data_IF_576002392478
#
_entry.id   IF_576002392478
#
_cell.length_a   1.000
_cell.length_b   1.000
_cell.length_c   1.000
_cell.angle_alpha   90.00
_cell.angle_beta   90.00
_cell.angle_gamma   90.00
#
_symmetry.space_group_name_H-M   'P 1'
#
loop_
_entity.id
_entity.type
_entity.pdbx_description
1 polymer ?
#
# COMPACT_ATOMS: atom_id res chain seq x y z
N UNK A 1 -11.70 -7.02 -3.78
CA UNK A 1 -10.45 -8.32 -3.01
C UNK A 1 -9.88 -7.45 -2.06
N UNK A 2 -9.96 -8.00 -0.62
CA UNK A 2 -9.08 -7.59 0.84
C UNK A 2 -7.96 -8.91 0.73
N UNK A 3 -7.06 -9.11 2.07
CA UNK A 3 -6.19 -10.05 2.62
C UNK A 3 -6.67 -10.52 4.22
N UNK A 4 -6.59 -11.35 4.63
CA UNK A 4 -6.65 -11.84 6.14
C UNK A 4 -5.39 -12.19 6.65
N UNK A 5 -4.47 -12.37 5.78
CA UNK A 5 -3.01 -12.51 6.72
C UNK A 5 -2.31 -11.30 7.10
N UNK A 6 -1.56 -11.05 7.72
CA UNK A 6 -0.97 -9.89 8.25
C UNK A 6 0.61 -10.31 8.74
N UNK A 7 1.68 -9.30 8.29
CA UNK A 7 2.83 -9.25 8.65
C UNK A 7 3.07 -9.94 10.33
N UNK A 8 4.00 -10.24 10.70
CA UNK A 8 4.34 -10.50 12.12
C UNK A 8 4.81 -9.71 12.97
N UNK A 9 4.39 -9.87 14.18
CA UNK A 9 5.05 -8.21 15.02
C UNK A 9 6.05 -8.82 15.60
N UNK A 10 6.62 -7.48 16.28
CA UNK A 10 7.86 -7.45 16.44
C UNK A 10 7.98 -7.88 17.62
N UNK A 11 9.75 -8.04 18.42
CA UNK A 11 9.57 -8.85 20.08
C UNK A 11 9.11 -7.96 21.13
N UNK A 12 8.32 -8.67 22.03
CA UNK A 12 7.36 -8.10 23.12
C UNK A 12 8.46 -6.63 23.73
N UNK A 13 9.58 -6.65 23.75
CA UNK A 13 10.17 -5.15 24.59
C UNK A 13 9.81 -3.71 23.71
N UNK A 14 9.16 -4.35 22.62
CA UNK A 14 8.85 -2.96 21.52
C UNK A 14 7.68 -2.97 21.52
N UNK A 15 7.35 -3.27 22.41
CA UNK A 15 5.28 -3.06 22.93
C UNK A 15 5.23 -1.94 24.03
N UNK A 16 6.23 -1.47 24.67
CA UNK A 16 6.03 -0.62 25.51
C UNK A 16 4.93 0.42 25.33
N UNK A 17 4.80 1.01 23.75
CA UNK A 17 4.55 1.90 23.10
C UNK A 17 3.15 1.49 23.01
N UNK A 18 2.74 0.06 22.95
CA UNK A 18 1.10 -0.22 23.16
C UNK A 18 0.73 -1.00 24.62
N UNK A 19 1.17 0.12 25.11
CA UNK A 19 0.90 -0.10 26.68
C UNK A 19 0.76 -2.14 27.49
N UNK A 20 1.89 -2.85 27.08
CA UNK A 20 2.48 -4.02 27.30
C UNK A 20 1.17 -4.57 27.00
N UNK A 21 0.28 -4.38 25.95
CA UNK A 21 -0.61 -5.46 25.24
C UNK A 21 -0.11 -5.94 23.38
N UNK A 22 -0.15 -7.41 23.81
CA UNK A 22 -0.12 -8.11 21.93
C UNK A 22 -0.57 -7.51 21.05
N UNK A 23 -0.33 -7.12 20.22
CA UNK A 23 -0.31 -6.55 19.12
C UNK A 23 -1.43 -7.83 18.17
N UNK A 24 -1.27 -8.75 18.51
CA UNK A 24 -2.07 -9.87 18.42
C UNK A 24 -3.68 -9.67 19.20
N UNK A 25 -3.81 -8.48 20.12
CA UNK A 25 -4.84 -9.02 21.32
C UNK A 25 -5.62 -7.11 20.67
N UNK A 26 -7.06 -7.29 20.57
CA UNK A 26 -7.88 -6.22 20.07
C UNK A 26 -8.03 -5.49 21.35
N UNK A 27 -7.73 -4.00 20.99
CA UNK A 27 -7.68 -2.66 21.91
C UNK A 27 -8.40 -1.53 21.79
N UNK A 28 -9.37 -0.89 22.55
CA UNK A 28 -10.05 -0.40 22.11
C UNK A 28 -9.42 1.40 22.63
N UNK A 29 -9.52 2.35 21.94
CA UNK A 29 -9.11 3.74 22.86
C UNK A 29 -10.79 4.02 24.14
N UNK A 30 -10.65 4.81 24.79
CA UNK A 30 -11.61 5.41 25.79
C UNK A 30 -13.04 5.35 25.38
N UNK A 31 -13.17 6.30 24.41
CA UNK A 31 -14.24 6.29 23.83
C UNK A 31 -14.90 5.25 22.79
N UNK A 32 -14.03 3.91 22.43
CA UNK A 32 -14.67 3.40 21.67
C UNK A 32 -14.73 3.59 20.02
N UNK A 33 -14.48 4.58 19.83
CA UNK A 33 -14.31 5.37 18.34
C UNK A 33 -13.09 4.72 17.40
N UNK A 34 -11.82 3.98 18.13
CA UNK A 34 -10.97 3.23 17.77
C UNK A 34 -10.50 2.04 18.47
N UNK A 35 -10.22 0.94 17.19
CA UNK A 35 -9.94 -0.02 17.72
C UNK A 35 -8.14 -0.20 16.68
N UNK A 36 -7.72 -1.23 17.61
CA UNK A 36 -5.87 -1.17 17.34
C UNK A 36 -5.62 -2.56 17.51
N UNK A 37 -4.94 -3.24 16.83
CA UNK A 37 -4.55 -4.70 16.56
C UNK A 37 -3.88 -4.35 14.79
N UNK A 38 -2.90 -5.51 15.17
CA UNK A 38 -2.08 -5.81 13.99
C UNK A 38 -3.32 -6.74 13.05
N UNK A 39 -2.79 -5.91 12.05
CA UNK A 39 -3.89 -6.58 10.64
C UNK A 39 -5.25 -5.84 10.86
N UNK A 40 -5.69 -5.00 11.79
CA UNK A 40 -6.74 -4.29 12.34
C UNK A 40 -7.36 -3.33 11.45
N UNK A 41 -6.01 -2.50 10.52
CA UNK A 41 -5.90 -1.70 9.59
C UNK A 41 -5.83 -2.28 7.63
N UNK A 42 -4.61 -3.19 8.11
CA UNK A 42 -3.83 -3.69 6.46
C UNK A 42 -4.40 -5.55 6.95
N UNK A 43 -5.28 -5.95 6.48
CA UNK A 43 -6.56 -5.35 5.68
C UNK A 43 -7.91 -5.80 6.17
N UNK A 44 -8.27 -6.21 7.59
CA UNK A 44 -9.27 -6.49 7.99
C UNK A 44 -10.21 -5.79 7.91
N UNK A 45 -10.10 -4.13 7.91
CA UNK A 45 -11.07 -3.06 7.77
C UNK A 45 -11.37 -2.97 6.13
N UNK A 46 -10.69 -3.36 4.85
CA UNK A 46 -10.94 -3.85 3.76
C UNK A 46 -12.02 -4.82 3.97
N UNK A 47 -11.80 -6.00 4.34
CA UNK A 47 -13.11 -7.09 4.83
C UNK A 47 -14.12 -6.90 5.21
N UNK A 48 -14.74 -5.85 6.18
CA UNK A 48 -15.24 -5.56 6.87
C UNK A 48 -16.00 -4.48 6.09
N UNK A 49 -15.56 -3.74 5.33
CA UNK A 49 -15.88 -2.48 4.26
C UNK A 49 -16.69 -3.23 2.99
N UNK A 50 -15.73 -4.52 2.99
CA UNK A 50 -17.03 -5.03 1.31
C UNK A 50 -18.05 -5.51 2.54
N UNK A 51 -17.80 -6.51 3.50
CA UNK A 51 -19.23 -6.84 4.37
C UNK A 51 -20.37 -6.36 4.39
N UNK A 52 -19.92 -5.24 5.31
CA UNK A 52 -20.82 -3.60 5.23
C UNK A 52 -21.69 -3.09 4.25
N UNK A 53 -20.73 -2.90 2.81
CA UNK A 53 -20.78 -2.23 1.44
C UNK A 53 -22.12 -3.23 0.94
N UNK A 54 -21.80 -4.71 1.49
CA UNK A 54 -22.85 -5.46 0.51
C UNK A 54 -24.24 -5.64 1.01
N UNK A 55 -24.29 -5.60 2.52
CA UNK A 55 -25.00 -5.71 3.76
C UNK A 55 -25.95 -4.32 3.15
N UNK A 56 -25.46 -2.63 3.06
CA UNK A 56 -25.93 -1.90 2.92
C UNK A 56 -26.26 -1.75 1.15
N UNK A 57 -26.21 -2.29 0.32
CA UNK A 57 -26.60 -2.85 -0.92
C UNK A 57 -28.21 -3.61 -0.96
N UNK A 58 -27.92 -4.71 0.24
CA UNK A 58 -29.32 -5.15 -0.03
C UNK A 58 -30.14 -4.73 0.87
N UNK A 59 -29.92 -4.02 2.11
CA UNK A 59 -31.05 -3.46 2.34
C UNK A 59 -31.48 -2.19 1.42
N UNK A 60 -30.94 -1.48 0.78
CA UNK A 60 -31.31 -0.55 0.01
C UNK A 60 -32.72 -1.11 -1.08
N UNK A 61 -32.63 -2.32 -1.41
CA UNK A 61 -33.10 -3.31 -2.45
C UNK A 61 -34.64 -3.49 -1.48
N UNK A 62 -35.27 -2.02 -1.79
CA UNK A 62 -36.76 -2.34 -0.97
C UNK A 62 -37.76 -3.86 -1.51
N UNK A 63 -37.96 -4.73 0.09
CA UNK A 63 -38.77 -6.23 -0.39
C UNK A 63 -38.19 -7.31 -0.86
N UNK A 64 -36.67 -7.20 -0.86
CA UNK A 64 -35.86 -8.26 -0.86
C UNK A 64 -36.03 -9.04 0.79
N UNK A 65 -35.96 -10.02 0.24
CA UNK A 65 -35.78 -11.15 1.44
C UNK A 65 -34.30 -11.02 2.06
N UNK A 66 -33.87 -11.59 3.09
CA UNK A 66 -32.33 -11.18 3.08
C UNK A 66 -31.84 -11.89 2.65
N UNK A 67 -32.19 -13.44 1.71
CA UNK A 67 -32.11 -14.32 0.95
C UNK A 67 -31.38 -14.03 -0.75
N UNK A 68 -32.49 -12.84 -1.47
CA UNK A 68 -32.74 -13.10 -2.59
C UNK A 68 -31.40 -11.87 -2.82
N UNK A 69 -30.18 -12.34 -3.42
CA UNK A 69 -29.19 -12.02 -4.13
C UNK A 69 -29.77 -11.48 -5.56
N UNK A 70 -30.79 -11.94 -6.04
CA UNK A 70 -31.22 -11.51 -7.99
C UNK A 70 -31.41 -10.23 -8.01
N UNK A 71 -32.15 -9.41 -6.81
CA UNK A 71 -32.02 -7.37 -6.72
C UNK A 71 -30.86 -6.82 -6.80
N UNK A 72 -29.46 -7.59 -6.95
CA UNK A 72 -28.82 -6.88 -6.51
C UNK A 72 -28.37 -6.11 -8.23
N UNK A 73 -28.20 -4.90 -8.21
CA UNK A 73 -28.01 -4.43 -9.69
C UNK A 73 -26.77 -4.57 -9.96
N UNK A 74 -25.93 -5.10 -9.74
CA UNK A 74 -24.41 -5.86 -10.38
C UNK A 74 -24.46 -7.50 -9.78
N UNK A 75 -23.75 -8.21 -10.36
CA UNK A 75 -23.03 -9.41 -9.92
C UNK A 75 -21.80 -9.03 -9.11
N UNK A 76 -21.65 -9.49 -7.98
CA UNK A 76 -20.32 -9.19 -6.40
C UNK A 76 -19.91 -10.65 -6.54
N UNK A 77 -18.22 -10.57 -6.86
CA UNK A 77 -17.70 -11.63 -6.67
C UNK A 77 -16.32 -10.88 -5.47
N UNK A 78 -15.96 -11.69 -4.56
CA UNK A 78 -15.41 -11.50 -3.48
C UNK A 78 -14.33 -12.34 -3.92
N UNK A 79 -13.12 -12.08 -3.40
CA UNK A 79 -11.70 -12.50 -3.22
C UNK A 79 -11.05 -12.04 -1.77
N UNK A 80 -10.90 -13.59 -0.77
CA UNK A 80 -9.92 -12.84 0.29
C UNK A 80 -8.68 -13.49 0.38
N UNK A 81 -7.81 -13.00 0.04
CA UNK A 81 -6.72 -13.83 0.23
C UNK A 81 -5.81 -13.80 1.33
N UNK A 82 -4.74 -14.59 1.22
CA UNK A 82 -4.13 -15.12 2.46
C UNK A 82 -2.72 -14.96 2.44
N UNK A 83 -1.84 -14.67 1.43
CA UNK A 83 -0.84 -14.67 1.14
C UNK A 83 -0.21 -13.48 0.65
N UNK A 84 -1.03 -12.60 0.66
CA UNK A 84 -0.68 -10.64 0.32
C UNK A 84 0.52 -10.24 1.14
N UNK A 85 0.92 -10.47 2.30
CA UNK A 85 1.95 -10.06 3.43
C UNK A 85 3.13 -10.66 2.79
N UNK A 86 2.98 -12.32 1.66
CA UNK A 86 4.40 -12.89 1.84
C UNK A 86 4.42 -12.71 0.07
N UNK A 87 4.02 -12.00 -0.63
CA UNK A 87 4.23 -11.74 -1.97
C UNK A 87 2.98 -12.92 -3.00
N UNK A 88 2.05 -13.02 -2.37
CA UNK A 88 0.91 -13.54 -3.29
C UNK A 88 1.13 -14.66 -4.03
N UNK A 89 1.96 -15.49 -3.56
CA UNK A 89 2.92 -16.65 -4.46
C UNK A 89 1.71 -17.77 -5.03
N UNK A 90 0.72 -17.68 -4.64
CA UNK A 90 -0.26 -18.83 -5.29
C UNK A 90 -1.37 -17.98 -5.95
N UNK A 91 -1.25 -16.70 -5.76
CA UNK A 91 -2.68 -15.65 -6.30
C UNK A 91 -2.76 -16.01 -7.97
N UNK A 92 -1.58 -15.53 -8.68
CA UNK A 92 -1.73 -16.14 -9.94
C UNK A 92 -2.14 -17.56 -10.80
N UNK A 93 -1.56 -18.47 -10.14
CA UNK A 93 -2.02 -19.80 -10.21
C UNK A 93 -3.28 -20.30 -9.69
N UNK A 94 -3.91 -19.45 -8.78
CA UNK A 94 -5.81 -19.25 -8.35
C UNK A 94 -6.45 -18.69 -9.62
N UNK A 95 -5.96 -17.32 -10.24
CA UNK A 95 -6.62 -16.86 -11.24
C UNK A 95 -6.27 -17.78 -12.55
N UNK A 96 -5.42 -18.18 -12.72
CA UNK A 96 -5.59 -18.98 -14.08
C UNK A 96 -6.20 -20.49 -13.68
N UNK A 97 -6.10 -21.04 -12.76
CA UNK A 97 -7.10 -22.36 -12.40
C UNK A 97 -8.22 -22.54 -12.48
N UNK A 98 -9.26 -21.10 -11.98
CA UNK A 98 -10.17 -20.49 -12.03
C UNK A 98 -11.00 -19.20 -12.86
N UNK A 99 -10.17 -19.55 -14.12
CA UNK A 99 -10.25 -18.74 -15.33
C UNK A 99 -12.23 -18.11 -15.19
N UNK A 100 -12.46 -19.18 -15.67
CA UNK A 100 -14.37 -19.02 -15.21
C UNK A 100 -14.91 -18.39 -14.41
N UNK A 101 -14.38 -18.15 -12.87
CA UNK A 101 -14.56 -17.70 -12.05
C UNK A 101 -14.09 -16.09 -12.31
N UNK A 102 -12.98 -16.14 -12.16
CA UNK A 102 -12.49 -14.56 -12.93
C UNK A 102 -12.53 -13.85 -14.45
N UNK A 103 -13.72 -14.12 -15.29
CA UNK A 103 -14.87 -13.64 -16.36
C UNK A 103 -15.50 -12.76 -15.72
N UNK A 104 -15.89 -12.22 -17.05
CA UNK A 104 -17.15 -11.16 -17.35
C UNK A 104 -16.83 -10.04 -15.88
N UNK A 105 -15.52 -9.18 -15.58
CA UNK A 105 -16.19 -8.83 -14.78
C UNK A 105 -15.50 -7.30 -15.30
N UNK A 106 -16.06 -6.34 -15.28
CA UNK A 106 -15.66 -5.08 -15.26
C UNK A 106 -15.38 -4.32 -14.72
N UNK A 107 -15.42 -3.84 -13.10
CA UNK A 107 -14.38 -3.86 -12.72
C UNK A 107 -13.77 -4.47 -11.58
N UNK A 108 -12.52 -4.40 -10.91
CA UNK A 108 -11.75 -4.18 -9.78
C UNK A 108 -11.43 -3.44 -8.39
N UNK A 109 -12.06 -3.57 -7.47
CA UNK A 109 -12.18 -3.18 -6.50
C UNK A 109 -11.79 -3.66 -5.10
N UNK A 110 -9.79 -2.71 -4.68
CA UNK A 110 -8.95 -3.25 -3.74
C UNK A 110 -9.15 -2.17 -2.79
N UNK A 111 -9.52 -3.03 -1.67
CA UNK A 111 -10.13 -2.12 -0.42
C UNK A 111 -8.73 -2.34 0.31
N UNK A 112 -7.23 -2.33 -0.18
CA UNK A 112 -6.38 -2.36 0.90
C UNK A 112 -5.39 -1.21 0.35
N UNK A 113 -5.79 -0.27 0.44
CA UNK A 113 -5.23 1.54 0.07
C UNK A 113 -5.62 2.68 1.55
N UNK A 114 -5.18 3.07 1.60
CA UNK A 114 -4.70 4.06 2.47
C UNK A 114 -6.42 5.82 2.17
N UNK A 115 -6.80 6.39 2.67
CA UNK A 115 -7.43 7.56 2.22
C UNK A 115 -6.55 8.68 2.68
N UNK A 116 -7.01 9.59 1.61
CA UNK A 116 -5.83 10.56 1.56
C UNK A 116 -5.45 11.51 2.83
N UNK A 117 -6.66 11.87 3.88
CA UNK A 117 -6.45 12.32 5.34
C UNK A 117 -7.54 11.00 5.85
N UNK A 118 -7.37 11.71 7.50
CA UNK A 118 -8.39 10.86 8.55
C UNK A 118 -9.66 11.56 8.18
N UNK A 119 -10.98 10.69 7.76
CA UNK A 119 -11.97 11.32 7.77
C UNK A 119 -12.17 11.65 6.32
N UNK A 120 -11.41 11.95 5.42
CA UNK A 120 -11.63 12.03 4.20
C UNK A 120 -12.03 10.88 3.49
N UNK A 121 -12.83 10.29 2.44
CA UNK A 121 -12.84 9.39 2.09
C UNK A 121 -12.22 9.35 0.36
N UNK A 122 -11.12 8.63 -0.15
CA UNK A 122 -10.25 8.52 -1.35
C UNK A 122 -10.31 7.15 -2.14
N UNK A 123 -10.54 7.36 -3.83
CA UNK A 123 -10.78 6.39 -4.52
C UNK A 123 -9.12 6.57 -4.84
N UNK A 124 -8.31 5.76 -4.71
CA UNK A 124 -6.52 5.46 -5.86
C UNK A 124 -7.11 4.93 -6.90
N UNK A 125 -6.93 5.54 -8.20
CA UNK A 125 -7.16 5.19 -9.38
C UNK A 125 -5.70 4.47 -9.97
N UNK A 126 -4.67 4.80 -9.39
CA UNK A 126 -3.38 4.35 -10.05
C UNK A 126 -2.84 3.92 -8.80
N UNK A 127 -1.65 3.10 -9.55
CA UNK A 127 -0.34 2.39 -8.26
C UNK A 127 0.39 2.26 -9.33
N UNK A 128 2.21 2.56 -8.32
CA UNK A 128 3.06 2.58 -9.29
C UNK A 128 3.53 0.96 -9.48
N UNK A 129 3.99 0.42 -10.08
CA UNK A 129 5.05 -0.86 -9.97
C UNK A 129 5.88 -1.16 -9.12
N UNK A 130 6.44 -2.46 -8.71
CA UNK A 130 7.44 -2.54 -7.84
C UNK A 130 8.16 -3.75 -8.50
N UNK A 131 9.66 -3.48 -8.30
CA UNK A 131 10.72 -4.70 -8.72
C UNK A 131 11.81 -5.49 -8.02
N UNK A 132 11.48 -5.87 -7.41
CA UNK A 132 12.52 -6.78 -6.29
C UNK A 132 13.56 -6.86 -6.96
N UNK A 133 15.11 -6.65 -6.37
CA UNK A 133 16.37 -7.78 -6.51
C UNK A 133 16.83 -7.75 -5.08
N UNK A 134 17.53 -8.95 -5.46
CA UNK A 134 18.49 -9.40 -4.41
C UNK A 134 19.96 -8.81 -5.34
N UNK A 135 21.30 -8.38 -5.02
CA UNK A 135 22.23 -8.36 -5.06
C UNK A 135 23.06 -8.86 -4.11
N UNK A 136 24.07 -10.07 -4.87
CA UNK A 136 25.01 -10.37 -3.27
C UNK A 136 26.25 -10.19 -4.12
N UNK A 137 27.60 -9.83 -3.39
CA UNK A 137 28.53 -9.74 -3.47
C UNK A 137 29.88 -10.97 -2.68
N UNK A 138 30.26 -11.68 -3.63
CA UNK A 138 30.71 -12.70 -3.20
C UNK A 138 32.28 -12.55 -3.43
N UNK A 139 33.21 -13.15 -2.08
CA UNK A 139 34.79 -13.22 -3.08
C UNK A 139 35.31 -13.95 -3.32
N UNK A 140 36.26 -13.82 -4.22
CA UNK A 140 36.51 -14.57 -5.04
C UNK A 140 37.79 -14.90 -4.48
N UNK A 141 38.81 -15.87 -3.38
CA UNK A 141 39.44 -15.64 -2.52
C UNK A 141 40.87 -15.73 -3.39
N UNK A 142 41.20 -15.09 -4.29
CA UNK A 142 42.71 -15.26 -5.16
C UNK A 142 42.69 -14.01 -5.21
N UNK A 143 42.27 -13.04 -4.74
CA UNK A 143 42.13 -11.38 -5.06
C UNK A 143 41.79 -10.81 -4.16
N UNK A 144 42.67 -9.82 -3.18
CA UNK A 144 42.73 -8.86 -2.24
C UNK A 144 42.75 -7.69 -2.69
N UNK A 145 41.51 -6.79 -2.85
CA UNK A 145 42.16 -5.52 -3.21
C UNK A 145 40.63 -4.85 -2.50
N UNK A 146 39.69 -5.50 -2.37
CA UNK A 146 38.59 -4.35 -1.85
C UNK A 146 37.87 -5.64 -0.93
N UNK A 147 37.00 -5.21 0.32
CA UNK A 147 36.40 -6.24 1.33
C UNK A 147 34.60 -6.40 0.50
N UNK A 148 34.15 -7.22 0.42
CA UNK A 148 32.70 -7.69 0.26
C UNK A 148 31.85 -6.35 0.25
N UNK A 149 31.65 -6.13 1.72
CA UNK A 149 30.72 -4.72 1.81
C UNK A 149 30.96 -3.68 1.03
N UNK A 150 32.32 -3.14 1.05
CA UNK A 150 32.69 -1.58 0.47
C UNK A 150 32.56 -1.96 -1.33
N UNK A 151 32.91 -2.96 -1.53
CA UNK A 151 32.43 -3.38 -3.33
C UNK A 151 30.92 -3.40 -3.35
N UNK A 152 30.03 -3.83 -2.24
CA UNK A 152 28.72 -3.44 -2.49
C UNK A 152 28.28 -2.30 -2.20
N UNK A 153 28.50 -1.49 -1.32
CA UNK A 153 28.49 0.01 -1.52
C UNK A 153 28.70 0.76 -2.59
N UNK A 154 29.70 0.63 -3.48
CA UNK A 154 30.30 0.95 -4.33
C UNK A 154 29.31 0.62 -5.44
N UNK A 155 29.19 -0.24 -5.24
CA UNK A 155 27.97 -0.46 -6.39
C UNK A 155 26.35 0.44 -6.46
N UNK A 156 26.34 -0.25 -5.42
CA UNK A 156 24.48 0.40 -5.12
C UNK A 156 25.32 2.04 -5.27
N UNK A 157 26.27 2.75 -5.03
CA UNK A 157 26.24 3.99 -4.91
C UNK A 157 25.72 4.56 -6.29
N UNK A 158 26.26 4.03 -7.28
CA UNK A 158 26.22 3.97 -8.70
C UNK A 158 24.91 4.02 -9.62
N UNK A 159 23.38 3.74 -8.24
CA UNK A 159 22.22 3.66 -8.55
C UNK A 159 21.56 4.75 -7.97
N UNK A 160 22.09 5.59 -7.33
CA UNK A 160 21.55 6.75 -7.25
C UNK A 160 21.98 7.79 -7.47
N UNK A 161 21.57 9.13 -8.02
CA UNK A 161 22.74 10.24 -8.80
C UNK A 161 22.91 11.29 -7.74
N UNK A 162 23.84 12.46 -7.33
CA UNK A 162 23.56 13.20 -6.44
C UNK A 162 22.28 13.75 -5.89
N UNK A 163 21.81 14.19 -6.79
CA UNK A 163 20.44 14.62 -7.04
C UNK A 163 19.23 14.22 -6.09
N UNK A 164 19.37 12.80 -5.89
CA UNK A 164 18.71 11.40 -5.17
C UNK A 164 17.64 10.46 -5.98
N UNK A 165 17.77 11.23 -7.56
CA UNK A 165 17.34 10.73 -8.39
C UNK A 165 18.13 8.78 -9.12
N UNK A 166 17.08 8.07 -9.53
CA UNK A 166 17.40 7.27 -10.43
C UNK A 166 18.85 7.22 -11.22
N UNK A 167 20.05 6.78 -11.22
CA UNK A 167 20.98 6.72 -12.13
C UNK A 167 20.45 5.48 -13.27
N UNK A 168 19.44 4.52 -13.37
CA UNK A 168 19.33 3.48 -14.43
C UNK A 168 18.35 4.27 -15.34
N UNK A 169 18.83 4.62 -16.36
CA UNK A 169 18.33 5.31 -17.05
C UNK A 169 17.46 5.17 -18.03
N UNK A 170 16.91 3.58 -18.72
CA UNK A 170 15.71 3.40 -18.78
C UNK A 170 14.68 2.82 -17.84
N UNK A 171 14.76 2.81 -16.71
CA UNK A 171 14.15 3.31 -15.85
C UNK A 171 13.43 4.67 -15.73
N UNK A 172 14.43 5.44 -15.16
CA UNK A 172 13.55 6.72 -15.18
C UNK A 172 13.59 7.43 -16.36
N UNK A 173 13.43 6.58 -17.77
CA UNK A 173 12.85 7.60 -19.54
C UNK A 173 11.63 6.48 -19.58
N UNK A 174 11.26 5.26 -18.56
CA UNK A 174 10.03 4.92 -18.43
C UNK A 174 8.97 5.31 -17.92
N UNK A 175 9.35 6.38 -16.59
CA UNK A 175 8.50 7.08 -15.92
C UNK A 175 7.36 8.28 -17.37
N UNK A 176 6.06 7.88 -16.91
CA UNK A 176 5.32 8.73 -17.93
C UNK A 176 5.40 10.12 -17.20
N UNK A 177 5.16 11.23 -17.49
CA UNK A 177 5.91 13.21 -17.21
C UNK A 177 4.44 13.10 -16.64
N UNK A 178 3.84 13.41 -15.75
CA UNK A 178 2.50 14.17 -15.26
C UNK A 178 2.24 14.89 -16.41
N UNK A 179 1.08 15.06 -16.72
CA UNK A 179 0.17 16.02 -17.44
C UNK A 179 -0.20 17.32 -15.86
N UNK A 180 -0.67 18.34 -17.11
CA UNK A 180 -1.08 19.55 -15.85
C UNK A 180 -2.65 19.19 -15.65
N UNK A 181 -3.45 18.62 -16.63
CA UNK A 181 -4.96 18.03 -15.51
C UNK A 181 -4.32 16.84 -14.45
N UNK A 182 -3.77 15.81 -14.37
CA UNK A 182 -3.27 15.20 -13.45
C UNK A 182 -2.67 16.16 -12.60
N UNK A 183 -1.67 17.36 -12.58
CA UNK A 183 -1.26 17.80 -11.43
C UNK A 183 -1.98 18.66 -10.73
N UNK A 184 -2.96 18.82 -11.66
CA UNK A 184 -4.22 20.27 -11.23
C UNK A 184 -5.29 19.21 -9.94
N UNK A 185 -5.08 17.81 -10.44
CA UNK A 185 -6.13 16.87 -10.07
C UNK A 185 -5.25 16.76 -8.41
N UNK A 186 -4.37 16.95 -8.31
CA UNK A 186 -3.44 16.30 -7.07
C UNK A 186 -3.82 17.84 -5.99
N UNK A 187 -3.47 18.92 -6.83
CA UNK A 187 -3.92 20.45 -6.17
C UNK A 187 -5.27 20.07 -5.24
N UNK A 188 -6.24 19.46 -5.99
CA UNK A 188 -7.42 19.83 -4.81
C UNK A 188 -7.44 18.43 -3.81
N UNK A 189 -6.24 17.81 -3.81
CA UNK A 189 -6.36 16.90 -2.70
C UNK A 189 -6.83 17.41 -0.72
N UNK A 190 -7.52 17.43 -0.80
CA UNK A 190 -8.26 17.63 0.93
C UNK A 190 -7.23 17.28 2.06
N UNK A 191 -6.05 17.69 1.87
CA UNK A 191 -4.49 17.68 2.94
C UNK A 191 -4.02 18.70 2.99
N UNK A 192 -2.96 18.66 3.78
CA UNK A 192 -1.93 19.87 3.97
C UNK A 192 -0.36 19.41 4.03
N UNK A 193 0.45 19.93 3.89
CA UNK A 193 2.05 19.40 3.89
C UNK A 193 1.92 19.08 5.11
N UNK A 194 1.61 19.84 6.48
CA UNK A 194 2.20 19.49 7.86
C UNK A 194 1.38 17.89 7.96
N UNK A 195 -0.36 17.52 7.36
CA UNK A 195 -0.72 16.08 7.77
C UNK A 195 0.03 15.03 7.10
N UNK A 196 0.72 15.67 5.82
CA UNK A 196 1.15 14.20 4.96
C UNK A 196 2.52 14.16 5.93
N UNK A 197 3.58 15.27 6.56
CA UNK A 197 4.51 14.92 7.57
C UNK A 197 4.01 14.50 8.41
N UNK A 198 2.58 14.63 9.18
CA UNK A 198 2.32 13.56 10.58
C UNK A 198 2.04 12.64 10.32
N UNK A 199 1.43 11.79 9.03
CA UNK A 199 1.08 10.75 8.40
C UNK A 199 2.51 9.99 8.47
N UNK A 200 3.72 10.72 7.74
CA UNK A 200 4.98 9.82 7.14
C UNK A 200 5.53 9.76 8.52
N UNK A 201 5.13 10.56 9.71
CA UNK A 201 6.41 10.32 11.36
C UNK A 201 7.11 11.60 10.61
N UNK A 202 7.45 12.09 9.43
CA UNK A 202 8.52 13.23 9.56
C UNK A 202 8.56 14.58 11.29
N UNK A 203 9.55 14.16 11.08
CA UNK A 203 10.07 15.57 12.26
C UNK A 203 9.94 17.19 11.82
N UNK A 204 9.34 17.85 12.08
CA UNK A 204 9.47 19.25 11.56
C UNK A 204 10.05 19.85 11.11
N UNK A 205 11.76 19.78 11.66
CA UNK A 205 12.63 19.69 10.85
C UNK A 205 13.04 19.73 9.37
N UNK A 206 12.54 18.76 9.25
CA UNK A 206 13.08 17.35 8.25
C UNK A 206 12.52 18.58 6.39
N UNK A 207 13.89 18.65 5.60
CA UNK A 207 13.61 19.31 4.63
C UNK A 207 12.73 18.27 3.85
N UNK A 208 12.31 18.68 2.94
CA UNK A 208 11.74 18.16 1.67
C UNK A 208 12.65 18.12 0.55
N UNK A 209 12.90 17.43 -0.20
CA UNK A 209 13.73 17.49 -1.70
C UNK A 209 12.45 17.96 -2.75
N UNK A 210 11.83 18.10 -2.40
CA UNK A 210 10.67 18.86 -3.37
C UNK A 210 10.04 20.07 -2.92
N UNK A 211 9.26 20.66 -3.82
CA UNK A 211 8.90 22.33 -3.68
C UNK A 211 7.41 21.58 -2.32
N UNK A 212 7.39 22.11 -1.59
CA UNK A 212 6.40 22.44 -0.57
C UNK A 212 4.93 22.94 -1.02
N UNK A 213 4.37 22.11 -1.79
CA UNK A 213 3.32 21.80 -2.26
C UNK A 213 2.92 20.55 -2.40
N UNK A 214 1.52 20.42 -2.06
CA UNK A 214 0.68 19.07 -1.97
C UNK A 214 0.72 18.11 -2.97
N UNK A 215 1.20 18.99 -4.64
CA UNK A 215 0.74 18.12 -5.62
C UNK A 215 2.12 17.75 -5.98
N UNK A 216 3.35 18.59 -5.51
CA UNK A 216 4.43 17.73 -5.58
C UNK A 216 4.83 17.36 -4.85
N UNK A 217 4.56 16.89 -3.74
CA UNK A 217 4.71 16.26 -2.71
C UNK A 217 4.37 14.48 -3.15
N UNK A 218 2.86 14.86 -3.52
CA UNK A 218 2.19 13.24 -4.25
C UNK A 218 3.01 13.14 -5.68
N UNK A 219 3.00 14.02 -6.51
CA UNK A 219 3.87 13.33 -7.64
C UNK A 219 5.18 12.87 -7.17
N UNK A 220 5.95 13.41 -5.71
CA UNK A 220 6.90 12.30 -5.90
C UNK A 220 6.83 11.38 -5.62
N UNK A 221 6.23 10.54 -4.77
CA UNK A 221 5.34 9.87 -4.10
C UNK A 221 5.48 8.51 -5.32
N UNK A 222 4.87 8.91 -7.02
CA UNK A 222 4.46 8.29 -7.92
C UNK A 222 5.83 8.14 -8.72
N UNK A 223 6.95 8.61 -8.53
CA UNK A 223 7.99 8.81 -9.33
C UNK A 223 9.06 7.17 -8.58
N UNK A 224 9.34 6.57 -9.70
CA UNK A 224 10.36 5.53 -9.72
C UNK A 224 11.40 5.84 -8.85
N UNK A 225 11.78 5.19 -7.11
CA UNK A 225 12.55 5.46 -6.32
C UNK A 225 12.76 4.45 -5.46
N UNK A 226 14.41 4.20 -5.37
CA UNK A 226 14.57 3.16 -3.90
C UNK A 226 13.90 3.38 -2.68
N UNK A 227 13.29 2.08 -2.42
CA UNK A 227 12.72 1.97 -0.87
C UNK A 227 14.08 1.11 -0.17
#
# INVERSE_FOLDING_TARGET
YAHLDKQPYMDNEKFEKWGGIAPTQLRWNEDRSRAYGRGAADDLSGVVSIGMSIDALMQTVKGAREDDLSRLPCNIKVIFETEEESGSHSLIDQITENKAFFSNIDYVVITDVVNPAQGIPGLTTSLRGIVQMEITVEKNSKEVSIDEQTALYKLLSTLIKDDHSLAIKEISESDQPVNDDERKGYSFVPTSVNALRETAGMLQATNLTVSEDIASILIAQLRTSFV
#
